data_IF_409526668977
#
_entry.id   IF_409526668977
#
_cell.length_a   1.000
_cell.length_b   1.000
_cell.length_c   1.000
_cell.angle_alpha   90.00
_cell.angle_beta   90.00
_cell.angle_gamma   90.00
#
_symmetry.space_group_name_H-M   'P 1'
#
loop_
_entity.id
_entity.type
_entity.pdbx_description
1 polymer ?
#
# COMPACT_ATOMS: atom_id res chain seq x y z
N UNK A 1 3.06 -48.69 6.84
CA UNK A 1 2.64 -47.88 5.74
C UNK A 1 3.24 -46.16 6.96
N UNK A 2 4.52 -46.25 6.38
CA UNK A 2 5.48 -44.50 6.67
C UNK A 2 4.04 -43.17 5.82
N UNK A 3 3.43 -42.96 6.54
CA UNK A 3 2.86 -41.46 6.16
C UNK A 3 4.66 -40.22 5.68
N UNK A 4 4.61 -40.05 4.64
CA UNK A 4 5.73 -38.84 4.66
C UNK A 4 5.49 -37.76 5.02
N UNK A 5 6.16 -37.53 5.98
CA UNK A 5 6.05 -36.41 6.93
C UNK A 5 6.54 -35.22 6.23
N UNK A 6 5.63 -34.28 5.99
CA UNK A 6 5.21 -32.62 5.39
C UNK A 6 5.95 -31.80 5.89
N UNK A 7 7.17 -31.60 5.25
CA UNK A 7 8.16 -30.84 5.45
C UNK A 7 7.36 -28.93 5.57
N UNK A 8 7.81 -28.02 6.76
CA UNK A 8 7.48 -27.22 6.86
C UNK A 8 7.70 -26.26 6.18
N UNK A 9 6.53 -25.37 5.46
CA UNK A 9 6.34 -24.49 4.86
C UNK A 9 7.47 -23.46 4.47
N UNK A 10 8.22 -23.54 3.40
CA UNK A 10 9.87 -22.96 2.82
C UNK A 10 8.80 -21.62 2.58
N UNK A 11 10.15 -21.20 3.49
CA UNK A 11 9.30 -19.07 3.49
C UNK A 11 10.30 -18.74 2.48
N UNK A 12 8.88 -18.45 1.66
CA UNK A 12 8.99 -17.46 0.30
C UNK A 12 9.36 -16.37 0.62
N UNK A 13 11.07 -15.77 -0.31
CA UNK A 13 11.13 -14.50 -0.39
C UNK A 13 10.42 -13.73 -0.15
N UNK A 14 10.66 -12.91 0.63
CA UNK A 14 9.73 -11.06 0.45
C UNK A 14 10.43 -10.66 -0.69
N UNK A 15 9.60 -10.60 -1.48
CA UNK A 15 9.77 -9.97 -3.08
C UNK A 15 9.78 -8.56 -2.36
N UNK A 16 10.56 -7.24 -2.54
CA UNK A 16 9.60 -6.03 -2.29
C UNK A 16 8.63 -5.70 -3.36
N UNK A 17 7.53 -5.38 -2.78
CA UNK A 17 6.21 -4.57 -2.90
C UNK A 17 6.47 -4.25 -4.49
N UNK A 18 6.36 -4.57 -5.82
CA UNK A 18 6.36 -3.66 -6.61
C UNK A 18 5.47 -2.00 -6.32
N UNK A 19 5.84 -0.91 -6.96
CA UNK A 19 5.30 -0.13 -7.31
C UNK A 19 3.63 0.11 -7.82
N UNK A 20 3.64 -1.09 -8.83
CA UNK A 20 2.06 -1.30 -9.41
C UNK A 20 1.51 -2.05 -8.18
N UNK A 21 2.14 -2.72 -7.46
CA UNK A 21 1.62 -3.53 -6.02
C UNK A 21 0.92 -2.35 -4.95
N UNK A 22 1.36 -1.37 -4.70
CA UNK A 22 1.42 -0.37 -4.03
C UNK A 22 0.48 0.70 -4.07
N UNK A 23 0.57 1.11 -5.37
CA UNK A 23 -0.87 1.56 -5.93
C UNK A 23 -2.29 1.53 -6.14
N UNK A 24 -2.48 -0.24 -6.13
CA UNK A 24 -3.50 -0.92 -6.36
C UNK A 24 -3.93 -0.95 -4.88
N UNK A 25 -2.80 -0.93 -3.57
CA UNK A 25 -3.24 -1.26 -2.90
C UNK A 25 -3.56 -0.31 -1.60
N UNK A 26 -3.48 1.09 -2.15
CA UNK A 26 -3.84 2.45 -1.71
C UNK A 26 -5.09 3.04 -2.33
N UNK A 27 -5.27 2.24 -4.04
CA UNK A 27 -6.63 2.57 -4.94
C UNK A 27 -7.23 1.61 -4.25
N UNK A 28 -7.49 0.54 -3.58
CA UNK A 28 -8.73 -0.66 -2.89
C UNK A 28 -8.95 -0.51 -1.29
N UNK A 29 -7.94 0.52 -0.86
CA UNK A 29 -8.06 1.20 0.36
C UNK A 29 -9.20 2.58 0.50
N UNK A 30 -8.50 3.40 -0.59
CA UNK A 30 -9.30 4.94 -0.73
C UNK A 30 -11.09 4.28 -1.18
N UNK A 31 -11.38 2.81 -1.84
CA UNK A 31 -12.91 2.14 -2.15
C UNK A 31 -13.87 1.49 -1.13
N UNK A 32 -12.42 1.13 0.00
CA UNK A 32 -12.98 0.47 1.17
C UNK A 32 -13.01 -1.27 0.58
N UNK A 33 -12.75 -1.38 -0.35
CA UNK A 33 -12.40 -3.30 -0.89
C UNK A 33 -11.17 -3.53 -0.69
N UNK A 34 -10.02 -3.56 0.90
CA UNK A 34 -9.14 -4.04 0.86
C UNK A 34 -9.36 -4.96 1.71
N UNK A 35 -9.54 -6.52 0.17
CA UNK A 35 -9.51 -7.99 0.79
C UNK A 35 -8.37 -8.47 1.89
N UNK A 36 -8.47 -8.95 2.59
CA UNK A 36 -7.99 -10.15 4.06
C UNK A 36 -6.05 -10.11 3.65
N UNK A 37 -6.04 -10.53 2.03
CA UNK A 37 -4.80 -10.77 1.43
C UNK A 37 -3.97 -8.95 1.15
N UNK A 38 -4.20 -8.14 1.19
CA UNK A 38 -3.69 -6.81 1.15
C UNK A 38 -3.48 -6.36 2.52
N UNK A 39 -4.41 -6.17 3.57
CA UNK A 39 -4.18 -6.38 5.01
C UNK A 39 -3.00 -7.08 5.49
N UNK A 40 -2.84 -8.59 5.29
CA UNK A 40 -1.76 -9.20 5.47
C UNK A 40 -0.52 -8.57 4.83
N UNK A 41 -0.48 -8.40 3.81
CA UNK A 41 0.83 -7.74 3.20
C UNK A 41 1.09 -6.64 4.05
N UNK A 42 0.17 -5.68 4.03
CA UNK A 42 0.82 -4.19 4.82
C UNK A 42 0.76 -4.34 6.22
N UNK A 43 0.46 -5.11 6.92
CA UNK A 43 0.65 -5.53 8.46
C UNK A 43 1.53 -6.49 8.64
N UNK A 44 2.40 -7.07 7.88
CA UNK A 44 3.66 -7.86 7.76
C UNK A 44 4.56 -6.91 6.98
N UNK A 45 4.54 -6.01 6.68
CA UNK A 45 5.84 -5.05 6.17
C UNK A 45 6.49 -4.29 7.95
N UNK A 46 7.87 -4.74 7.74
CA UNK A 46 8.65 -4.43 8.87
C UNK A 46 8.71 -2.75 9.09
N UNK A 47 8.23 -2.17 8.07
CA UNK A 47 8.42 -0.70 9.01
C UNK A 47 6.86 0.18 7.56
N UNK A 48 6.34 1.13 8.69
CA UNK A 48 5.43 2.29 8.01
C UNK A 48 5.35 3.32 7.48
N UNK A 49 6.62 3.46 7.74
CA UNK A 49 7.37 4.74 6.58
C UNK A 49 7.18 5.22 5.06
N UNK A 50 7.32 3.98 4.40
CA UNK A 50 6.80 4.31 3.43
C UNK A 50 5.16 5.04 2.86
N UNK A 51 4.92 4.40 3.64
CA UNK A 51 3.66 4.90 3.66
C UNK A 51 3.00 6.17 4.32
N UNK A 52 4.01 6.72 5.18
CA UNK A 52 3.95 7.84 5.86
C UNK A 52 4.57 8.88 4.65
N UNK A 53 5.64 8.47 3.85
CA UNK A 53 6.02 9.28 3.06
C UNK A 53 5.02 9.75 1.76
N UNK A 54 4.63 8.43 1.34
CA UNK A 54 3.14 8.50 0.07
C UNK A 54 2.59 9.36 0.60
N UNK A 55 1.66 9.10 1.75
CA UNK A 55 0.50 9.94 2.54
C UNK A 55 1.10 11.24 2.36
N UNK A 56 2.50 11.61 2.78
CA UNK A 56 2.34 13.42 3.17
C UNK A 56 2.76 13.50 1.64
N UNK A 57 3.04 13.31 0.38
CA UNK A 57 3.25 13.51 -0.48
C UNK A 57 1.99 13.87 -1.24
N UNK A 58 0.94 12.83 -0.73
CA UNK A 58 -0.12 13.00 -1.70
C UNK A 58 -1.06 14.25 -0.99
N UNK A 59 -0.84 14.28 -0.01
CA UNK A 59 -1.53 15.85 1.18
C UNK A 59 -1.34 16.97 0.33
N UNK A 60 0.54 17.03 0.28
CA UNK A 60 0.95 17.95 -0.45
C UNK A 60 0.78 18.01 -1.84
N UNK A 61 0.79 17.81 -2.23
CA UNK A 61 0.08 17.76 -4.08
C UNK A 61 -1.87 18.21 -3.85
N UNK A 62 -2.48 17.72 -2.80
CA UNK A 62 -3.44 18.00 -3.00
C UNK A 62 -3.84 19.48 -2.23
N UNK A 63 -3.46 19.60 -1.42
CA UNK A 63 -3.06 20.91 -0.87
C UNK A 63 -2.83 22.10 -2.02
N UNK A 64 -1.18 22.06 -3.00
CA UNK A 64 -1.54 22.54 -4.14
C UNK A 64 -2.16 22.59 -5.25
N UNK A 65 -2.69 21.46 -5.20
CA UNK A 65 -4.32 21.64 -6.43
C UNK A 65 -4.86 22.18 -5.88
N UNK A 66 -5.26 22.44 -4.74
CA UNK A 66 -6.90 23.49 -4.07
C UNK A 66 -6.08 25.10 -4.32
N UNK A 67 -5.19 25.09 -4.06
CA UNK A 67 -4.18 26.44 -3.99
C UNK A 67 -4.37 26.83 -5.54
N UNK A 68 -3.93 26.45 -6.35
CA UNK A 68 -4.05 26.68 -7.99
C UNK A 68 -5.71 27.12 -8.39
N UNK A 69 -6.37 25.85 -7.89
CA UNK A 69 -8.15 25.76 -8.21
C UNK A 69 -8.83 27.41 -7.72
N UNK A 70 -8.28 27.42 -6.54
CA UNK A 70 -8.75 28.75 -5.40
C UNK A 70 -7.88 30.40 -6.22
N UNK A 71 -6.70 30.42 -6.90
CA UNK A 71 -6.04 31.30 -7.75
C UNK A 71 -6.51 31.35 -8.99
N UNK A 72 -7.53 30.78 -9.66
CA UNK A 72 -7.86 30.15 -10.83
C UNK A 72 -9.27 30.95 -10.78
N UNK A 73 -10.27 30.67 -10.19
CA UNK A 73 -11.32 30.97 -9.49
C UNK A 73 -11.84 32.28 -8.96
N UNK A 74 -10.98 32.54 -7.79
CA UNK A 74 -10.50 34.10 -7.08
C UNK A 74 -9.50 34.34 -7.94
N UNK A 75 -9.97 35.38 -8.63
CA UNK A 75 -8.68 36.39 -9.68
C UNK A 75 -8.32 37.63 -8.97
#
# INVERSE_FOLDING_TARGET
MSQPTKTPSESQPTQPASLWQVIKSVSASMFGVQSSKNHHSDFQQPSFVPYLIVGIGFVLLFITALVIVVNLVLP
#
